data_IF_764021886096
#
_entry.id   IF_764021886096
#
_cell.length_a   1.000
_cell.length_b   1.000
_cell.length_c   1.000
_cell.angle_alpha   90.00
_cell.angle_beta   90.00
_cell.angle_gamma   90.00
#
_symmetry.space_group_name_H-M   'P 1'
#
loop_
_entity.id
_entity.type
_entity.pdbx_description
1 polymer ?
#
# COMPACT_ATOMS: atom_id res chain seq x y z
N UNK A 1 29.77 2.86 6.84
CA UNK A 1 28.23 2.27 6.27
C UNK A 1 28.40 2.15 4.98
N UNK A 2 28.82 0.83 4.69
CA UNK A 2 28.92 0.15 3.03
C UNK A 2 27.54 0.26 2.28
N UNK A 3 27.35 0.92 1.27
CA UNK A 3 26.32 1.18 0.78
C UNK A 3 25.47 0.09 -0.49
N UNK A 4 26.19 -0.88 -0.55
CA UNK A 4 26.56 -2.52 -0.70
C UNK A 4 25.28 -2.72 -0.17
N UNK A 5 25.55 -3.06 1.38
CA UNK A 5 24.14 -3.68 2.52
C UNK A 5 23.30 -3.34 2.35
N UNK A 6 22.46 -1.73 2.38
CA UNK A 6 21.20 -1.17 2.17
C UNK A 6 20.73 -1.49 0.88
N UNK A 7 21.68 -1.96 -0.53
CA UNK A 7 20.72 -2.87 -1.57
C UNK A 7 20.51 -3.44 -1.45
N UNK A 8 21.76 -4.65 -0.50
CA UNK A 8 20.89 -5.76 -0.54
C UNK A 8 19.70 -6.18 0.73
N UNK A 9 19.61 -5.16 1.33
CA UNK A 9 18.40 -5.45 2.30
C UNK A 9 16.89 -4.60 1.57
N UNK A 10 17.41 -3.74 0.83
CA UNK A 10 16.25 -3.34 -0.27
C UNK A 10 16.36 -4.36 -1.17
N UNK A 11 16.48 -4.97 -1.84
CA UNK A 11 16.19 -5.76 -2.89
C UNK A 11 15.70 -6.72 -1.99
N UNK A 12 15.63 -7.17 -0.68
CA UNK A 12 15.02 -8.68 -0.13
C UNK A 12 13.90 -8.03 0.75
N UNK A 13 13.09 -6.94 0.48
CA UNK A 13 11.82 -6.46 0.75
C UNK A 13 11.24 -6.65 -0.38
N UNK A 14 11.22 -7.98 -0.31
CA UNK A 14 10.29 -8.76 -1.93
C UNK A 14 8.72 -8.30 -1.97
N UNK A 15 8.16 -7.24 -2.63
CA UNK A 15 6.87 -6.78 -3.06
C UNK A 15 6.50 -8.21 -3.71
N UNK A 16 7.29 -9.03 -3.81
CA UNK A 16 6.47 -10.78 -4.31
C UNK A 16 5.80 -11.46 -3.29
N UNK A 17 6.04 -11.30 -1.80
CA UNK A 17 5.35 -11.83 -0.91
C UNK A 17 3.81 -11.12 -0.65
N UNK A 18 4.04 -9.71 -0.76
CA UNK A 18 2.28 -8.89 -1.22
C UNK A 18 1.73 -9.12 -1.96
N UNK A 19 2.47 -9.72 -3.45
CA UNK A 19 1.73 -10.02 -4.55
C UNK A 19 1.68 -11.59 -4.66
N UNK A 20 2.52 -12.29 -3.81
CA UNK A 20 2.16 -13.97 -3.77
C UNK A 20 1.13 -14.09 -2.64
N UNK A 21 0.42 -13.63 -2.04
CA UNK A 21 -0.39 -13.24 -1.38
C UNK A 21 -2.26 -13.58 -1.99
N UNK A 22 -2.12 -13.97 -3.40
CA UNK A 22 -2.88 -13.88 -4.19
C UNK A 22 -4.28 -12.20 -3.95
N UNK A 23 -4.67 -12.48 -4.99
CA UNK A 23 -6.02 -11.42 -5.31
C UNK A 23 -7.33 -11.45 -3.82
N UNK A 24 -6.83 -12.79 -3.27
CA UNK A 24 -7.95 -12.77 -2.29
C UNK A 24 -7.87 -12.26 -0.75
N UNK A 25 -6.41 -12.73 -0.01
CA UNK A 25 -5.86 -11.82 0.68
C UNK A 25 -5.85 -10.49 0.62
N UNK A 26 -5.44 -9.88 -0.39
CA UNK A 26 -5.53 -8.19 -0.56
C UNK A 26 -7.16 -7.74 -0.38
N UNK A 27 -7.74 -8.86 -0.92
CA UNK A 27 -9.15 -8.55 -1.02
C UNK A 27 -10.03 -8.08 0.37
N UNK A 28 -9.52 -9.08 0.94
CA UNK A 28 -9.82 -9.53 2.71
C UNK A 28 -9.03 -8.24 3.14
N UNK A 29 -7.67 -7.99 3.31
CA UNK A 29 -7.35 -6.93 3.87
C UNK A 29 -7.55 -5.40 3.81
N UNK A 30 -8.14 -5.01 2.64
CA UNK A 30 -8.19 -3.64 1.26
C UNK A 30 -9.32 -3.14 2.28
N UNK A 31 -10.27 -3.42 2.95
CA UNK A 31 -11.18 -2.60 3.85
C UNK A 31 -10.62 -1.97 5.00
N UNK A 32 -9.60 -2.84 5.92
CA UNK A 32 -9.05 -2.26 7.09
C UNK A 32 -7.65 -1.72 6.55
N UNK A 33 -7.15 -1.59 5.79
CA UNK A 33 -5.75 -0.88 5.02
C UNK A 33 -6.26 0.66 4.54
N UNK A 34 -7.45 0.83 3.83
CA UNK A 34 -8.23 1.54 3.39
C UNK A 34 -8.55 2.47 4.87
N UNK A 35 -9.63 1.97 5.56
CA UNK A 35 -9.57 2.66 6.65
C UNK A 35 -8.55 3.27 7.57
N UNK A 36 -7.30 2.41 7.44
CA UNK A 36 -6.40 2.72 7.73
C UNK A 36 -5.60 4.26 7.68
N UNK A 37 -5.22 4.42 5.97
CA UNK A 37 -5.17 5.09 5.00
C UNK A 37 -5.61 6.70 5.63
N UNK A 38 -7.65 6.08 5.50
CA UNK A 38 -7.82 7.25 5.54
C UNK A 38 -8.07 8.17 6.93
N UNK A 39 -7.78 7.52 8.10
CA UNK A 39 -7.60 7.83 9.54
C UNK A 39 -6.09 8.46 9.19
N UNK A 40 -5.05 8.28 8.49
CA UNK A 40 -4.11 8.77 8.63
C UNK A 40 -4.28 10.23 7.48
N UNK A 41 -4.94 9.82 6.39
CA UNK A 41 -4.95 11.56 5.68
C UNK A 41 -5.87 12.56 6.96
N UNK A 42 -6.93 11.66 7.64
CA UNK A 42 -7.72 12.96 8.67
C UNK A 42 -6.56 13.33 9.85
N UNK A 43 -5.73 12.58 10.01
CA UNK A 43 -4.42 13.12 11.02
C UNK A 43 -2.93 14.13 10.60
N UNK A 44 -3.32 14.16 9.29
CA UNK A 44 -1.73 14.67 8.07
C UNK A 44 -2.78 16.13 8.12
N UNK A 45 -1.62 17.29 8.75
CA UNK A 45 -1.64 18.35 8.30
C UNK A 45 -1.28 18.84 6.93
N UNK A 46 -0.01 18.20 6.30
CA UNK A 46 0.32 18.41 4.57
C UNK A 46 -0.72 18.34 4.11
N UNK A 47 -1.24 18.98 2.87
CA UNK A 47 -2.40 18.60 1.77
C UNK A 47 -1.64 18.20 0.80
N UNK A 48 -0.14 17.79 0.69
CA UNK A 48 0.20 16.93 -0.49
C UNK A 48 0.44 16.18 -0.10
N UNK A 49 0.54 15.36 1.26
CA UNK A 49 0.56 13.80 1.93
C UNK A 49 -1.46 13.27 1.71
N UNK A 50 -2.26 14.40 1.92
CA UNK A 50 -3.64 14.05 1.91
C UNK A 50 -3.70 13.46 0.24
N UNK A 51 -3.54 14.12 -0.64
CA UNK A 51 -3.53 13.99 -1.86
C UNK A 51 -2.85 12.64 -2.40
N UNK A 52 -1.85 12.25 -2.13
CA UNK A 52 -1.25 11.04 -2.29
C UNK A 52 -1.79 10.31 -1.60
N UNK A 53 -2.02 9.81 -0.71
CA UNK A 53 -3.27 8.98 0.30
C UNK A 53 -4.40 8.96 -0.32
N UNK A 54 -4.98 9.98 -1.07
CA UNK A 54 -6.37 9.53 -1.44
C UNK A 54 -6.33 9.12 -3.07
N UNK A 55 -4.39 9.29 -3.37
CA UNK A 55 -4.68 8.64 -5.09
C UNK A 55 -4.35 7.44 -4.60
N UNK A 56 -3.73 6.48 -3.38
CA UNK A 56 -3.25 5.17 -3.54
C UNK A 56 -4.76 4.69 -3.02
N UNK A 57 -5.48 5.35 -2.30
CA UNK A 57 -7.13 4.65 -1.86
C UNK A 57 -7.90 4.21 -3.30
N UNK A 58 -7.88 5.47 -3.87
CA UNK A 58 -8.55 5.12 -5.22
C UNK A 58 -8.05 4.35 -6.39
N UNK A 59 -6.56 4.34 -6.16
CA UNK A 59 -5.89 2.99 -7.48
C UNK A 59 -5.95 1.67 -6.67
N UNK A 60 -6.05 2.03 -4.96
CA UNK A 60 -6.55 0.54 -5.03
C UNK A 60 -8.06 0.14 -5.01
N UNK A 61 -8.85 0.45 -4.86
CA UNK A 61 -10.07 0.29 -5.03
C UNK A 61 -10.38 0.46 -6.45
N UNK A 62 -9.44 0.64 -7.39
CA UNK A 62 -9.65 0.31 -8.84
C UNK A 62 -9.32 -1.19 -9.12
N UNK A 63 -7.97 -1.27 -8.22
CA UNK A 63 -7.36 -2.84 -8.35
C UNK A 63 -8.38 -4.27 -8.15
N UNK A 64 -9.05 -3.38 -6.56
CA UNK A 64 -9.74 -4.27 -5.49
C UNK A 64 -11.46 -4.51 -7.15
N UNK A 65 -11.96 -3.91 -7.43
CA UNK A 65 -13.35 -3.86 -8.05
C UNK A 65 -12.56 -4.56 -9.01
N UNK A 66 -11.17 -4.79 -9.33
CA UNK A 66 -11.32 -5.40 -10.69
C UNK A 66 -10.39 -7.04 -10.23
N UNK A 67 -10.03 -6.69 -8.95
CA UNK A 67 -9.38 -8.68 -9.02
C UNK A 67 -10.63 -9.35 -7.91
N UNK A 68 -11.33 -8.23 -7.17
CA UNK A 68 -11.73 -9.27 -6.19
C UNK A 68 -13.39 -9.20 -6.45
N UNK A 69 -13.86 -9.56 -7.76
CA UNK A 69 -14.75 -9.63 -8.40
C UNK A 69 -15.08 -11.13 -8.67
#
# INVERSE_FOLDING_TARGET
>A
MNTQDILKNANNISLDEAALAGPGKLCELWPTVKEGLELLEAALKNPALKVIIGVIVAAGDAIIGKICK
#
